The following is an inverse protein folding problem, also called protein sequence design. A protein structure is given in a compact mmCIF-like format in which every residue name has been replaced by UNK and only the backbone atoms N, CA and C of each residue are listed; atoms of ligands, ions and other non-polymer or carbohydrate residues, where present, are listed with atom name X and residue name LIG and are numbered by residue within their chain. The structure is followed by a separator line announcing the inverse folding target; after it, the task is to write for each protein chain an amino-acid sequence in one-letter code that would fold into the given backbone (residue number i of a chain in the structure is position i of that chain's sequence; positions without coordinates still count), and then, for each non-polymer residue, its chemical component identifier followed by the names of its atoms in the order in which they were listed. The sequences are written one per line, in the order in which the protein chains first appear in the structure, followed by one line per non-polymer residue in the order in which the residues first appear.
data_IF_087562413651
#
_entry.id   IF_087562413651
#
_cell.length_a   1.000
_cell.length_b   1.000
_cell.length_c   1.000
_cell.angle_alpha   90.00
_cell.angle_beta   90.00
_cell.angle_gamma   90.00
#
_symmetry.space_group_name_H-M   'P 1'
#
loop_
_entity.id
_entity.type
_entity.pdbx_description
1 polymer ?
#
# COMPACT_ATOMS: atom_id res chain seq x y z
N UNK A 1 17.09 -20.87 3.80
CA UNK A 1 17.51 -19.30 4.27
C UNK A 1 16.74 -19.29 5.25
N UNK A 2 17.04 -18.47 5.79
CA UNK A 2 16.29 -17.68 7.71
C UNK A 2 15.56 -17.16 6.97
N UNK A 3 14.17 -16.78 7.74
CA UNK A 3 13.22 -15.71 7.25
C UNK A 3 13.66 -14.24 7.46
N UNK A 4 14.74 -13.92 8.27
CA UNK A 4 15.78 -13.10 8.68
C UNK A 4 16.12 -12.54 7.13
N UNK A 5 17.09 -13.54 6.79
CA UNK A 5 17.69 -13.36 5.21
C UNK A 5 17.04 -12.97 3.98
N UNK A 6 15.60 -13.46 4.12
CA UNK A 6 14.77 -13.16 3.05
C UNK A 6 13.96 -12.18 2.91
N UNK A 7 13.84 -11.45 4.69
CA UNK A 7 13.33 -10.42 4.75
C UNK A 7 14.12 -9.12 4.31
N UNK A 8 15.64 -9.54 3.87
CA UNK A 8 16.72 -8.83 3.59
C UNK A 8 16.56 -8.47 2.32
N UNK A 9 16.31 -9.36 2.23
CA UNK A 9 16.44 -9.77 0.42
C UNK A 9 14.94 -8.82 -0.41
N UNK A 10 13.85 -9.11 0.35
CA UNK A 10 12.47 -8.34 -0.15
C UNK A 10 12.91 -7.35 0.29
N UNK A 11 13.34 -6.65 1.27
CA UNK A 11 13.65 -5.17 1.47
C UNK A 11 14.13 -4.08 0.09
N UNK A 12 15.29 -5.10 -0.51
CA UNK A 12 16.35 -4.54 -1.02
C UNK A 12 15.69 -4.77 -2.28
N UNK A 13 14.78 -5.61 -2.71
CA UNK A 13 13.80 -6.12 -3.95
C UNK A 13 12.94 -5.04 -4.26
N UNK A 14 11.82 -4.57 -2.79
CA UNK A 14 10.93 -3.70 -2.68
C UNK A 14 11.89 -2.01 -3.01
N UNK A 15 12.48 -2.06 -2.47
CA UNK A 15 13.84 -0.60 -2.34
C UNK A 15 13.78 -0.59 -4.19
N UNK A 16 14.36 -1.50 -4.95
CA UNK A 16 14.68 -1.82 -6.56
C UNK A 16 13.17 -1.29 -7.28
N UNK A 17 12.42 -1.94 -6.82
CA UNK A 17 11.10 -1.75 -7.86
C UNK A 17 10.54 -0.31 -7.65
N UNK A 18 10.74 0.10 -6.30
CA UNK A 18 10.26 1.67 -5.89
C UNK A 18 10.88 2.44 -6.87
N UNK A 19 12.35 2.84 -6.46
CA UNK A 19 13.20 3.31 -7.12
C UNK A 19 12.54 2.97 -8.70
N UNK A 20 12.41 2.50 -9.41
CA UNK A 20 12.43 1.90 -10.85
C UNK A 20 10.74 2.98 -10.84
N UNK A 21 9.37 2.89 -9.76
CA UNK A 21 8.38 2.86 -10.30
C UNK A 21 8.60 4.94 -10.50
N UNK A 22 9.47 4.96 -9.50
CA UNK A 22 9.77 6.03 -9.25
C UNK A 22 10.14 7.27 -10.28
N UNK A 23 11.18 6.31 -11.34
CA UNK A 23 11.94 6.77 -12.60
C UNK A 23 10.82 6.93 -13.92
N UNK A 24 9.90 5.74 -13.74
CA UNK A 24 8.85 5.85 -14.69
C UNK A 24 8.09 6.91 -15.11
N UNK A 25 7.48 6.84 -13.14
CA UNK A 25 6.61 8.22 -12.91
C UNK A 25 7.09 9.39 -13.44
N UNK A 26 8.37 9.80 -13.47
CA UNK A 26 9.04 10.96 -13.64
C UNK A 26 9.08 11.03 -15.50
N UNK A 27 9.49 10.16 -15.81
CA UNK A 27 9.34 10.18 -17.00
C UNK A 27 8.28 10.12 -17.80
N UNK A 28 7.08 9.64 -17.21
CA UNK A 28 5.59 9.61 -17.64
C UNK A 28 5.05 11.26 -17.52
N UNK A 29 5.52 11.98 -16.87
CA UNK A 29 5.49 13.32 -16.33
C UNK A 29 6.06 14.68 -17.38
N UNK A 30 7.04 13.98 -17.87
CA UNK A 30 8.16 14.76 -18.62
C UNK A 30 8.12 14.55 -19.85
N UNK A 31 7.69 13.14 -20.45
CA UNK A 31 7.32 12.92 -22.23
C UNK A 31 6.27 13.80 -22.60
N UNK A 32 6.31 14.23 -24.02
CA UNK A 32 6.04 14.89 -24.33
C UNK A 32 4.54 14.11 -25.80
N UNK A 33 5.17 12.52 -26.15
CA UNK A 33 4.96 11.73 -26.31
C UNK A 33 3.61 10.69 -26.13
N UNK A 34 2.38 10.84 -26.46
CA UNK A 34 1.46 10.29 -26.34
C UNK A 34 1.59 8.42 -26.31
N UNK A 35 2.33 7.75 -27.59
CA UNK A 35 2.40 6.32 -27.47
C UNK A 35 3.53 6.28 -26.00
N UNK A 36 4.91 6.89 -26.23
CA UNK A 36 5.59 6.44 -25.04
C UNK A 36 4.99 6.91 -23.51
N UNK A 37 4.17 7.89 -23.43
CA UNK A 37 3.04 7.35 -22.22
C UNK A 37 2.30 6.46 -22.15
N UNK A 38 1.85 6.03 -23.15
CA UNK A 38 0.74 5.19 -23.02
C UNK A 38 1.48 3.75 -22.27
N UNK A 39 2.62 3.25 -23.25
CA UNK A 39 3.60 2.20 -23.27
C UNK A 39 4.18 2.05 -21.54
N UNK A 40 4.65 4.00 -21.09
CA UNK A 40 5.62 3.51 -19.61
C UNK A 40 3.80 3.15 -18.51
N UNK A 41 2.93 3.89 -19.08
CA UNK A 41 1.69 3.34 -17.82
C UNK A 41 0.99 1.82 -18.24
N UNK A 42 1.58 1.68 -19.38
CA UNK A 42 1.39 0.02 -19.61
C UNK A 42 1.86 -0.55 -18.85
N UNK A 43 3.40 -0.46 -18.81
CA UNK A 43 4.59 -1.16 -17.82
C UNK A 43 4.47 -0.81 -16.37
N UNK A 44 4.05 0.02 -15.78
CA UNK A 44 3.79 0.88 -14.72
C UNK A 44 2.42 -0.27 -13.84
N UNK A 45 1.61 -0.50 -14.59
CA UNK A 45 0.41 -1.15 -14.33
C UNK A 45 0.22 -2.66 -14.77
N UNK A 46 1.36 -3.36 -15.36
CA UNK A 46 1.10 -4.95 -15.45
C UNK A 46 2.39 -5.04 -15.23
N UNK A 47 3.60 -4.29 -15.13
CA UNK A 47 4.73 -5.15 -14.48
C UNK A 47 5.39 -4.87 -13.29
N UNK A 48 5.33 -3.67 -12.99
CA UNK A 48 5.69 -2.60 -11.66
C UNK A 48 5.46 -2.99 -10.50
N UNK A 49 3.81 -2.35 -10.50
CA UNK A 49 3.07 -2.37 -9.16
C UNK A 49 2.15 -3.85 -8.89
N UNK A 50 2.33 -4.81 -9.95
CA UNK A 50 2.06 -6.60 -9.49
C UNK A 50 3.02 -7.03 -8.62
N UNK A 51 4.55 -7.00 -9.06
CA UNK A 51 5.89 -6.91 -8.42
C UNK A 51 5.64 -6.69 -6.95
N UNK A 52 5.16 -5.40 -6.66
CA UNK A 52 5.78 -4.72 -5.45
C UNK A 52 4.38 -4.86 -4.64
N UNK A 53 3.45 -5.33 -5.04
CA UNK A 53 2.47 -5.84 -4.43
C UNK A 53 2.15 -7.01 -3.67
N UNK A 54 3.10 -8.20 -4.52
CA UNK A 54 3.43 -9.74 -4.39
C UNK A 54 4.68 -9.57 -3.25
N UNK A 55 5.83 -8.47 -3.18
CA UNK A 55 6.60 -8.81 -2.61
C UNK A 55 6.65 -7.68 -0.96
N UNK A 56 5.34 -7.02 -1.17
CA UNK A 56 4.74 -6.31 -0.13
C UNK A 56 4.09 -7.23 0.82
N UNK A 57 3.15 -8.22 0.16
CA UNK A 57 2.56 -9.31 1.10
C UNK A 57 3.36 -9.88 1.55
N UNK A 58 4.49 -10.34 0.86
CA UNK A 58 5.59 -11.31 1.12
C UNK A 58 6.50 -11.05 2.30
N UNK A 59 6.79 -10.05 2.20
CA UNK A 59 7.25 -8.89 3.49
C UNK A 59 6.31 -8.97 4.59
N UNK A 60 4.93 -8.38 4.94
CA UNK A 60 4.06 -8.91 5.64
C UNK A 60 3.55 -10.15 6.21
N UNK A 61 4.06 -11.03 5.77
CA UNK A 61 4.02 -12.49 6.20
C UNK A 61 5.34 -12.86 6.89
N UNK A 62 6.16 -12.44 6.15
CA UNK A 62 7.69 -13.10 7.80
C UNK A 62 7.66 -11.82 8.63
N UNK A 63 6.95 -10.94 8.28
CA UNK A 63 7.28 -9.69 9.29
C UNK A 63 6.77 -9.97 10.97
N UNK A 64 7.60 -9.73 12.26
CA UNK A 64 7.27 -9.90 13.20
C UNK A 64 6.34 -8.39 13.67
N UNK A 65 4.95 -9.08 13.63
CA UNK A 65 4.63 -7.85 13.60
C UNK A 65 4.25 -7.13 15.43
N UNK A 66 4.69 -8.24 16.05
CA UNK A 66 4.42 -8.05 17.72
C UNK A 66 5.62 -7.17 17.83
N UNK A 67 6.97 -6.37 17.35
CA UNK A 67 7.88 -5.90 17.41
C UNK A 67 7.84 -4.58 17.08
N UNK A 68 6.60 -3.93 16.79
CA UNK A 68 6.21 -2.52 15.96
C UNK A 68 5.32 -2.16 17.30
N UNK A 69 6.37 -0.80 17.53
CA UNK A 69 5.99 0.06 18.94
C UNK A 69 4.93 1.15 18.36
N UNK A 70 3.80 1.55 18.75
CA UNK A 70 3.20 2.43 18.13
C UNK A 70 2.55 3.27 19.56
N UNK A 71 2.30 4.47 19.61
CA UNK A 71 1.76 4.29 21.12
C UNK A 71 0.01 4.71 20.77
N UNK A 72 -0.57 4.60 21.44
CA UNK A 72 -2.12 5.03 21.43
C UNK A 72 -2.48 6.42 20.15
N UNK A 73 -2.39 7.21 20.85
CA UNK A 73 -2.44 8.60 20.26
C UNK A 73 -1.71 8.79 19.10
N UNK A 74 -0.39 8.33 18.45
CA UNK A 74 0.00 8.27 17.30
C UNK A 74 -0.95 6.81 16.26
N UNK A 75 -1.28 6.16 17.02
CA UNK A 75 -2.17 5.01 15.61
C UNK A 75 -3.53 5.47 16.10
N UNK A 76 -4.25 5.70 16.75
CA UNK A 76 -5.83 6.91 16.47
C UNK A 76 -5.18 7.96 15.33
N UNK A 77 -4.32 8.71 15.23
CA UNK A 77 -3.99 9.61 13.96
C UNK A 77 -3.87 8.90 13.01
N UNK A 78 -3.00 8.13 12.65
CA UNK A 78 -3.02 7.20 11.78
C UNK A 78 -4.08 6.09 11.34
N UNK A 79 -4.62 5.74 12.22
CA UNK A 79 -6.27 5.14 11.71
C UNK A 79 -7.22 6.08 11.29
N UNK A 80 -7.12 7.10 11.34
CA UNK A 80 -8.18 8.21 10.99
C UNK A 80 -7.83 8.40 9.71
N UNK A 81 -6.76 8.65 8.95
CA UNK A 81 -6.18 8.67 8.05
C UNK A 81 -6.17 7.40 7.07
N UNK A 82 -6.12 6.40 7.68
CA UNK A 82 -6.34 4.78 6.70
C UNK A 82 -8.06 4.69 6.47
N UNK A 83 -8.70 4.95 7.86
CA UNK A 83 -10.26 5.10 7.36
C UNK A 83 -10.68 5.92 6.46
N UNK A 84 -10.23 7.55 6.65
CA UNK A 84 -10.36 8.25 5.34
C UNK A 84 -10.06 7.85 4.01
N UNK A 85 -9.32 7.53 3.98
CA UNK A 85 -8.52 6.81 2.83
C UNK A 85 -9.27 5.49 2.06
N UNK A 86 -9.80 4.76 2.95
CA UNK A 86 -10.57 3.51 2.65
C UNK A 86 -11.82 3.80 2.23
N UNK A 87 -12.64 5.16 2.91
CA UNK A 87 -13.79 5.49 2.58
C UNK A 87 -13.82 6.51 1.12
N UNK A 88 -13.04 7.28 0.98
CA UNK A 88 -12.22 7.95 -0.34
C UNK A 88 -12.29 6.56 -1.22
N UNK A 89 -11.80 5.73 -1.22
CA UNK A 89 -11.78 4.85 -2.29
C UNK A 89 -13.11 3.49 -2.90
N UNK A 90 -13.57 3.81 -1.59
CA UNK A 90 -15.39 3.33 -1.64
C UNK A 90 -16.63 4.29 -1.87
N UNK A 91 -15.69 6.07 -1.98
CA UNK A 91 -16.96 6.64 -2.97
C UNK A 91 -16.53 6.87 -4.49
N UNK A 92 -15.66 6.28 -4.51
CA UNK A 92 -15.58 6.23 -6.60
C UNK A 92 -16.65 5.38 -7.23
N UNK A 93 -17.52 6.34 -8.12
CA UNK A 93 -18.37 5.58 -8.72
C UNK A 93 -17.77 3.92 -9.31
N UNK A 94 -18.50 2.97 -8.88
CA UNK A 94 -18.36 1.58 -9.46
C UNK A 94 -18.50 1.17 -10.63
N UNK A 95 -18.55 2.19 -11.78
CA UNK A 95 -18.53 2.33 -13.21
C UNK A 95 -17.53 1.82 -13.48
N UNK A 96 -15.95 1.61 -12.79
CA UNK A 96 -14.42 0.92 -12.86
C UNK A 96 -15.04 -0.27 -12.33
N UNK A 97 -14.90 -1.48 -12.70
CA UNK A 97 -14.79 -3.00 -12.52
C UNK A 97 -13.42 -2.87 -11.31
N UNK A 98 -13.83 -2.52 -10.19
CA UNK A 98 -12.63 -2.62 -8.91
C UNK A 98 -12.41 -4.41 -8.99
N UNK A 99 -11.14 -4.80 -9.13
CA UNK A 99 -10.82 -6.29 -8.99
C UNK A 99 -11.39 -6.75 -7.52
N UNK A 100 -12.22 -8.00 -8.27
CA UNK A 100 -12.40 -8.57 -6.76
C UNK A 100 -11.67 -8.79 -5.82
N UNK A 101 -10.60 -8.74 -5.57
CA UNK A 101 -9.04 -8.65 -5.06
C UNK A 101 -9.12 -7.48 -3.76
N UNK A 102 -9.61 -6.08 -4.43
CA UNK A 102 -9.33 -5.10 -4.02
C UNK A 102 -10.31 -4.58 -2.75
N UNK A 103 -11.66 -5.21 -3.83
CA UNK A 103 -12.66 -5.10 -2.77
C UNK A 103 -12.85 -5.80 -1.64
N UNK A 104 -12.32 -7.10 -1.57
CA UNK A 104 -11.72 -7.87 -0.11
C UNK A 104 -11.22 -7.50 0.91
N UNK A 105 -9.79 -6.90 -0.10
CA UNK A 105 -8.62 -5.96 0.71
C UNK A 105 -9.30 -4.93 1.59
N UNK A 106 -10.47 -3.92 0.86
CA UNK A 106 -11.37 -3.20 1.42
C UNK A 106 -12.28 -3.31 2.35
N UNK A 107 -12.70 -4.98 2.30
CA UNK A 107 -13.80 -4.56 3.38
C UNK A 107 -13.04 -5.53 4.99
N UNK A 108 -11.82 -6.51 4.69
CA UNK A 108 -10.94 -7.03 5.30
C UNK A 108 -10.11 -5.65 6.24
N UNK A 109 -9.73 -4.45 5.86
CA UNK A 109 -9.11 -3.46 6.56
C UNK A 109 -10.58 -2.63 7.14
N UNK A 110 -11.67 -2.65 6.27
CA UNK A 110 -13.10 -2.20 7.59
C UNK A 110 -13.74 -2.95 8.44
N UNK A 111 -13.39 -4.11 8.80
CA UNK A 111 -13.81 -5.21 9.72
C UNK A 111 -12.52 -4.65 10.56
N UNK A 112 -11.46 -4.96 10.29
CA UNK A 112 -10.38 -5.04 11.52
C UNK A 112 -10.34 -3.22 11.87
N UNK A 113 -10.52 -2.42 10.98
CA UNK A 113 -10.75 -0.92 12.09
C UNK A 113 -11.89 -0.89 13.18
N UNK A 114 -13.09 -2.09 12.58
CA UNK A 114 -14.58 -1.68 13.08
C UNK A 114 -14.18 -2.75 14.17
N UNK A 115 -13.29 -3.31 14.53
CA UNK A 115 -12.87 -4.18 15.33
C UNK A 115 -12.74 -3.81 16.92
N UNK A 116 -14.03 -3.12 17.74
CA UNK A 116 -14.54 -2.27 18.85
C UNK A 116 -13.51 -2.07 19.65
N UNK A 117 -13.41 -3.00 21.36
CA UNK A 117 -13.04 -2.35 22.11
C UNK A 117 -11.25 -2.67 22.46
N UNK A 118 -10.45 -3.06 21.09
CA UNK A 118 -9.50 -2.46 20.59
C UNK A 118 -8.85 -1.46 20.44
N UNK A 119 -7.42 -2.04 21.40
CA UNK A 119 -7.02 0.18 21.49
C UNK A 119 -6.34 0.34 20.48
N UNK A 120 -6.36 1.58 20.08
CA UNK A 120 -5.98 1.90 18.59
C UNK A 120 -4.83 0.99 17.88
N UNK A 121 -3.54 1.03 18.53
CA UNK A 121 -2.35 0.90 18.28
C UNK A 121 -2.44 -0.66 17.58
N UNK A 122 -3.50 -1.52 18.34
CA UNK A 122 -3.60 -2.97 18.04
C UNK A 122 -4.85 -2.96 16.59
N UNK A 123 -5.48 -2.19 16.62
CA UNK A 123 -5.97 -2.12 15.39
C UNK A 123 -5.21 -1.52 14.41
N UNK A 124 -3.67 -0.94 14.04
CA UNK A 124 -3.15 0.15 13.33
C UNK A 124 -2.17 -1.22 12.80
N UNK A 125 -1.69 -2.14 14.17
CA UNK A 125 -0.46 -3.19 14.19
C UNK A 125 -1.40 -4.17 12.91
N UNK A 126 -2.78 -4.87 13.07
CA UNK A 126 -3.01 -5.76 12.55
C UNK A 126 -3.98 -5.24 10.73
N UNK A 127 -3.38 -4.00 10.71
CA UNK A 127 -4.30 -3.01 9.64
C UNK A 127 -2.82 -2.67 8.59
N UNK A 128 -2.06 -2.86 9.41
CA UNK A 128 -0.20 -2.62 8.83
C UNK A 128 -0.53 -3.31 7.17
N UNK A 129 -0.13 -4.90 7.57
CA UNK A 129 0.14 -5.60 6.19
C UNK A 129 -0.80 -5.22 5.26
N UNK A 130 -1.97 -4.61 5.22
CA UNK A 130 -3.19 -4.67 4.41
C UNK A 130 -3.05 -3.25 3.30
N UNK A 131 -2.34 -1.80 3.89
CA UNK A 131 -2.10 -0.65 3.65
C UNK A 131 -1.28 -0.79 2.15
N UNK A 132 -0.35 -1.28 2.22
CA UNK A 132 0.62 -1.28 1.10
C UNK A 132 -0.20 -2.08 -0.01
N UNK A 133 -0.87 -2.99 0.21
CA UNK A 133 -1.80 -3.31 -0.81
C UNK A 133 -2.51 -3.05 -1.26
N UNK A 134 -3.30 -1.90 -0.82
CA UNK A 134 -3.93 -1.26 -1.25
C UNK A 134 -3.52 0.23 -2.25
N UNK A 135 -2.50 0.63 -0.89
CA UNK A 135 -1.84 1.93 -2.16
C UNK A 135 -1.55 1.42 -3.79
N UNK A 136 -0.76 0.29 -3.37
CA UNK A 136 -0.69 -0.53 -4.94
C UNK A 136 -1.48 -0.46 -6.10
N UNK A 137 -2.86 -0.81 -5.22
CA UNK A 137 -3.91 -1.22 -6.38
C UNK A 137 -4.39 -0.02 -6.72
N UNK A 138 -4.40 1.12 -5.92
CA UNK A 138 -5.04 2.49 -5.65
C UNK A 138 -4.24 3.70 -7.15
N UNK A 139 -2.55 3.23 -6.86
CA UNK A 139 -1.69 3.21 -7.96
C UNK A 139 -2.33 2.54 -9.52
N UNK A 140 -2.53 1.38 -9.49
CA UNK A 140 -2.80 0.91 -10.54
C UNK A 140 -4.49 1.35 -11.38
N UNK A 141 -5.09 1.94 -10.75
CA UNK A 141 -6.39 2.85 -11.04
C UNK A 141 -6.29 3.88 -11.51
N UNK A 142 -5.03 4.64 -11.68
CA UNK A 142 -4.65 6.12 -11.73
C UNK A 142 -5.74 6.99 -10.87
N UNK A 143 -5.80 6.74 -9.85
CA UNK A 143 -7.02 7.52 -9.16
C UNK A 143 -5.58 8.43 -8.11
N UNK A 144 -6.40 9.45 -7.07
CA UNK A 144 -6.24 10.14 -6.64
C UNK A 144 -4.80 10.32 -5.72
N UNK A 145 -4.53 8.64 -4.93
CA UNK A 145 -3.30 8.09 -4.60
C UNK A 145 -3.27 8.53 -2.90
N UNK A 146 -4.48 8.84 -2.64
CA UNK A 146 -4.98 8.72 -1.18
C UNK A 146 -4.15 7.68 -0.09
N UNK A 147 -4.30 6.85 -0.42
CA UNK A 147 -3.87 5.34 -0.03
C UNK A 147 -2.46 5.76 0.15
N UNK A 148 -1.95 5.82 -1.10
CA UNK A 148 -0.45 5.59 -1.06
C UNK A 148 0.54 6.73 -0.16
N UNK A 149 -0.23 8.38 -0.18
CA UNK A 149 0.31 9.35 0.58
C UNK A 149 0.33 8.55 1.76
N UNK A 150 -0.72 7.98 2.50
CA UNK A 150 -1.21 7.53 3.43
C UNK A 150 -0.40 6.22 4.11
N UNK A 151 0.30 5.61 2.83
CA UNK A 151 1.30 4.48 3.36
C UNK A 151 2.55 5.02 3.28
N UNK A 152 3.29 6.25 2.55
CA UNK A 152 4.41 6.68 3.11
C UNK A 152 4.37 7.60 4.13
N UNK A 153 3.15 7.27 4.64
CA UNK A 153 3.48 8.29 6.25
C UNK A 153 3.36 7.06 7.34
N UNK A 154 2.96 6.07 7.11
CA UNK A 154 3.03 4.98 7.70
C UNK A 154 4.61 4.31 8.16
N UNK A 155 4.53 4.49 7.11
CA UNK A 155 5.86 3.43 6.50
C UNK A 155 6.83 4.39 7.17
N UNK A 156 7.36 5.44 7.67
CA UNK A 156 7.64 6.48 8.16
C UNK A 156 8.13 5.55 10.21
N UNK A 157 6.50 5.06 10.43
CA UNK A 157 6.67 5.11 11.67
C UNK A 157 6.68 3.92 12.35
N UNK A 158 6.29 2.72 10.90
CA UNK A 158 7.44 1.44 11.14
C UNK A 158 8.71 1.34 11.03
N UNK A 159 9.59 2.11 10.26
CA UNK A 159 11.03 1.76 10.23
C UNK A 159 11.30 2.14 10.81
N UNK A 160 10.66 3.01 12.48
CA UNK A 160 11.31 3.60 13.66
C UNK A 160 11.83 2.79 14.86
#
# INVERSE_FOLDING_TARGET
MSDRQRLADIKEILELLEEKLGEFEKELATSASIPAKFELKHKIKREILPDIRRYEAEYWELYPIETIIISNEEAETQLAKVEQAVESMQRIPQTAEYPPELIRLLQDIRAKLDEGDKAASAKLKVTLPLIPLLASYELEMDTEGVMHKTWKTIKRLVRR
#
